data_IF_543544393735
#
_entry.id   IF_543544393735
#
_cell.length_a   1.000
_cell.length_b   1.000
_cell.length_c   1.000
_cell.angle_alpha   90.00
_cell.angle_beta   90.00
_cell.angle_gamma   90.00
#
_symmetry.space_group_name_H-M   'P 1'
#
loop_
_entity.id
_entity.type
_entity.pdbx_description
1 polymer ?
#
# COMPACT_ATOMS: atom_id res chain seq x y z
N UNK A 1 14.60 -36.60 -9.11
CA UNK A 1 14.43 -35.46 -10.30
C UNK A 1 14.41 -33.66 -9.67
N UNK A 2 14.93 -32.83 -10.08
CA UNK A 2 14.62 -31.44 -9.36
C UNK A 2 13.61 -31.19 -10.05
N UNK A 3 13.03 -30.81 -9.35
CA UNK A 3 11.23 -30.10 -9.77
C UNK A 3 12.32 -28.15 -10.17
N UNK A 4 11.62 -27.66 -11.67
CA UNK A 4 12.36 -26.43 -12.09
C UNK A 4 11.74 -25.69 -10.82
N UNK A 5 12.42 -24.71 -9.98
CA UNK A 5 12.10 -23.38 -9.42
C UNK A 5 11.29 -22.29 -9.69
N UNK A 6 9.78 -22.90 -9.57
CA UNK A 6 8.63 -22.08 -10.13
C UNK A 6 8.63 -20.60 -9.27
N UNK A 7 9.02 -19.49 -10.32
CA UNK A 7 9.67 -17.79 -9.91
C UNK A 7 8.23 -17.97 -9.52
N UNK A 8 7.87 -17.67 -7.95
CA UNK A 8 6.42 -16.81 -7.34
C UNK A 8 6.86 -15.55 -7.49
N UNK A 9 5.54 -14.79 -8.08
CA UNK A 9 5.68 -13.48 -8.22
C UNK A 9 5.08 -12.93 -6.79
N UNK A 10 6.23 -12.37 -5.67
CA UNK A 10 5.47 -11.63 -4.67
C UNK A 10 4.82 -10.48 -5.33
N UNK A 11 3.36 -10.23 -4.60
CA UNK A 11 2.47 -9.09 -4.82
C UNK A 11 2.61 -8.25 -4.10
N UNK A 12 2.82 -8.83 -2.79
CA UNK A 12 3.07 -7.48 -1.57
C UNK A 12 1.57 -7.17 -0.75
N UNK A 13 0.60 -8.40 -1.48
CA UNK A 13 -1.04 -8.41 -0.74
C UNK A 13 -0.70 -9.27 -0.04
N UNK A 14 -1.50 -8.75 1.49
CA UNK A 14 -1.88 -9.72 2.56
C UNK A 14 -3.17 -10.23 2.43
N UNK A 15 -3.64 -11.39 1.69
CA UNK A 15 -4.54 -12.24 2.03
C UNK A 15 -5.13 -13.47 2.82
N UNK A 16 -6.17 -13.72 3.37
CA UNK A 16 -6.71 -14.98 4.45
C UNK A 16 -7.43 -15.86 3.09
N UNK A 17 -7.49 -17.09 3.13
CA UNK A 17 -8.20 -18.12 2.73
C UNK A 17 -9.24 -18.43 3.40
N UNK A 18 -10.59 -18.24 3.61
CA UNK A 18 -11.43 -19.21 4.34
C UNK A 18 -11.70 -20.46 4.15
N UNK A 19 -12.87 -20.79 5.17
CA UNK A 19 -13.11 -22.23 4.87
C UNK A 19 -13.51 -22.46 3.50
N UNK A 20 -14.90 -21.55 2.73
CA UNK A 20 -15.41 -21.43 1.34
C UNK A 20 -14.52 -21.16 0.55
N UNK A 21 -13.09 -21.24 0.61
CA UNK A 21 -12.65 -21.70 -0.42
C UNK A 21 -12.06 -20.07 -0.96
N UNK A 22 -13.04 -19.13 -0.27
CA UNK A 22 -12.24 -17.74 -1.30
C UNK A 22 -11.06 -17.28 -0.62
N UNK A 23 -10.52 -16.13 -0.98
CA UNK A 23 -9.38 -15.16 -0.79
C UNK A 23 -9.95 -13.89 -0.46
N UNK A 24 -9.60 -13.45 1.31
CA UNK A 24 -9.88 -12.35 1.94
C UNK A 24 -8.97 -11.07 1.46
N UNK A 25 -8.92 -10.97 1.31
CA UNK A 25 -7.69 -9.21 0.72
C UNK A 25 -7.69 -8.31 2.38
N UNK A 26 -6.41 -8.57 2.77
CA UNK A 26 -6.33 -8.19 4.43
C UNK A 26 -5.76 -6.32 4.25
N UNK A 27 -4.84 -5.84 3.01
CA UNK A 27 -4.02 -5.16 2.46
C UNK A 27 -2.94 -5.51 1.66
N UNK A 28 -1.95 -4.09 2.10
CA UNK A 28 -0.48 -4.48 1.54
C UNK A 28 -0.17 -4.56 2.96
N UNK A 29 1.67 -5.05 2.20
CA UNK A 29 2.53 -5.40 3.00
C UNK A 29 3.17 -4.21 3.01
N UNK A 30 3.09 -3.19 2.27
CA UNK A 30 4.24 -2.15 1.37
C UNK A 30 3.56 -0.98 2.04
N UNK A 31 3.59 0.08 1.55
CA UNK A 31 3.26 1.48 1.95
C UNK A 31 2.60 1.86 0.58
N UNK A 32 2.53 1.31 -0.36
CA UNK A 32 1.83 1.37 -1.65
C UNK A 32 0.24 1.51 -1.00
N UNK A 33 -0.49 2.64 -2.32
CA UNK A 33 -1.29 2.96 -2.15
C UNK A 33 -2.27 3.06 -3.76
N UNK A 34 -3.47 3.16 -3.71
CA UNK A 34 -3.94 3.85 -5.10
C UNK A 34 -4.76 4.93 -4.68
N UNK A 35 -4.71 6.09 -5.61
CA UNK A 35 -4.50 7.28 -5.26
C UNK A 35 -5.02 7.68 -6.34
N UNK A 36 -6.48 8.05 -6.62
CA UNK A 36 -7.27 8.55 -7.96
C UNK A 36 -6.80 7.98 -9.62
N UNK A 37 -6.56 6.48 -9.30
CA UNK A 37 -5.75 5.28 -10.11
C UNK A 37 -4.72 5.21 -9.95
N UNK A 38 -3.95 6.33 -9.39
CA UNK A 38 -2.77 6.48 -9.72
C UNK A 38 -1.65 5.29 -8.85
N UNK A 39 -1.45 4.34 -8.98
CA UNK A 39 0.27 3.81 -8.12
C UNK A 39 0.80 4.46 -7.31
N UNK A 40 1.16 4.90 -6.44
CA UNK A 40 1.58 5.73 -5.59
C UNK A 40 2.49 4.80 -4.05
N UNK A 41 3.74 4.75 -4.49
CA UNK A 41 4.60 4.57 -3.39
C UNK A 41 5.14 5.70 -2.46
N UNK A 42 4.49 6.07 -1.28
CA UNK A 42 4.82 6.67 -0.19
C UNK A 42 6.10 6.80 0.56
N UNK A 43 6.47 5.67 0.11
CA UNK A 43 8.44 5.74 0.51
C UNK A 43 9.55 6.73 -0.35
N UNK A 44 8.56 6.73 -1.46
CA UNK A 44 9.31 7.76 -2.36
C UNK A 44 8.82 9.04 -2.22
N UNK A 45 7.97 9.59 -1.32
CA UNK A 45 7.42 10.71 -1.38
C UNK A 45 8.04 11.01 0.21
N UNK A 46 8.70 10.68 0.97
CA UNK A 46 9.47 10.42 1.68
C UNK A 46 10.65 10.82 1.86
N UNK A 47 11.16 9.96 0.75
CA UNK A 47 12.70 10.21 0.53
C UNK A 47 12.81 11.26 -0.55
N UNK A 48 11.72 12.07 -1.21
CA UNK A 48 11.83 13.40 -1.63
C UNK A 48 11.78 14.18 -1.17
N UNK A 49 10.86 14.47 -0.03
CA UNK A 49 10.64 15.22 1.33
C UNK A 49 12.30 15.33 2.20
N UNK A 50 12.63 13.97 2.33
CA UNK A 50 13.94 14.29 3.30
C UNK A 50 14.87 14.41 2.53
N UNK A 51 15.35 14.47 1.09
CA UNK A 51 16.02 15.49 -0.10
C UNK A 51 16.44 16.96 0.29
N UNK A 52 15.53 17.61 1.02
CA UNK A 52 16.10 18.90 1.52
C UNK A 52 16.72 18.97 2.98
N UNK A 53 17.89 19.55 2.95
CA UNK A 53 18.79 19.75 3.74
C UNK A 53 18.41 19.77 5.47
N UNK A 54 17.26 20.79 5.23
CA UNK A 54 16.44 20.79 6.47
C UNK A 54 15.51 20.16 7.01
N UNK A 55 15.29 19.02 6.20
CA UNK A 55 14.27 17.74 6.93
C UNK A 55 15.01 16.62 7.52
N UNK A 56 14.94 16.39 8.93
CA UNK A 56 15.84 14.98 9.40
C UNK A 56 14.92 14.18 8.90
N UNK A 57 13.75 14.00 9.01
CA UNK A 57 12.59 12.74 8.86
C UNK A 57 11.03 13.36 8.28
N UNK A 58 11.01 12.49 7.15
CA UNK A 58 9.67 12.57 6.77
C UNK A 58 8.88 11.61 6.93
N UNK A 59 7.32 11.25 7.32
CA UNK A 59 6.76 10.62 7.27
C UNK A 59 5.59 10.77 6.03
N UNK A 60 5.05 10.17 5.19
CA UNK A 60 3.53 10.64 4.46
C UNK A 60 2.36 9.59 4.68
N UNK A 61 1.48 9.97 5.17
CA UNK A 61 0.03 9.08 5.15
C UNK A 61 -1.22 9.97 4.19
N UNK A 62 -1.86 8.69 4.43
CA UNK A 62 -3.34 8.93 3.47
C UNK A 62 -4.28 9.53 4.18
N UNK A 63 -5.30 10.21 4.33
CA UNK A 63 -5.77 10.94 5.04
C UNK A 63 -7.34 11.18 4.15
N UNK A 64 -8.18 10.73 4.69
CA UNK A 64 -9.61 10.91 4.01
C UNK A 64 -10.41 12.11 4.53
N UNK A 65 -10.98 12.36 3.78
CA UNK A 65 -11.64 13.64 3.89
C UNK A 65 -12.85 13.41 4.23
N UNK A 66 -13.60 13.88 5.55
CA UNK A 66 -14.72 14.03 6.05
C UNK A 66 -15.38 14.93 5.46
N UNK A 67 -16.04 14.62 4.25
CA UNK A 67 -17.37 15.51 4.45
C UNK A 67 -17.91 15.70 5.22
N UNK A 68 -18.30 16.87 5.52
CA UNK A 68 -19.75 17.08 6.71
C UNK A 68 -21.12 16.78 5.37
N UNK A 69 -22.01 15.99 5.97
CA UNK A 69 -23.34 15.88 5.54
C UNK A 69 -24.09 17.30 6.19
N UNK A 70 -24.15 18.13 5.30
CA UNK A 70 -25.11 18.73 5.70
C UNK A 70 -26.53 18.55 5.75
N UNK A 71 -27.54 18.09 6.78
CA UNK A 71 -28.52 17.62 7.07
C UNK A 71 -29.17 18.83 6.55
N UNK A 72 -30.42 18.69 5.57
CA UNK A 72 -30.93 19.58 4.96
C UNK A 72 -32.37 19.39 5.81
#
# INVERSE_FOLDING_TARGET
>A
MPHPSKKTLQTGDRALYRADGNLEFLGRTDHQIKLRGFRVELGEVEMAIAHHSAVQTAVVIVREKMVRKTVS
#
